data_IF_436318452310
#
_entry.id   IF_436318452310
#
_cell.length_a   1.000
_cell.length_b   1.000
_cell.length_c   1.000
_cell.angle_alpha   90.00
_cell.angle_beta   90.00
_cell.angle_gamma   90.00
#
_symmetry.space_group_name_H-M   'P 1'
#
loop_
_entity.id
_entity.type
_entity.pdbx_description
1 polymer ?
#
# COMPACT_ATOMS: atom_id res chain seq x y z
N UNK A 1 -37.69 9.81 0.50
CA UNK A 1 -37.22 8.87 0.10
C UNK A 1 -35.49 8.95 0.01
N UNK A 2 -34.66 8.40 1.24
CA UNK A 2 -33.18 8.54 1.04
C UNK A 2 -32.60 7.42 0.71
N UNK A 3 -32.38 7.08 -0.22
CA UNK A 3 -31.75 5.51 -1.05
C UNK A 3 -30.14 5.40 -0.45
N UNK A 4 -29.68 5.04 0.75
CA UNK A 4 -28.63 4.96 1.43
C UNK A 4 -28.10 3.72 1.20
N UNK A 5 -27.95 3.24 -0.34
CA UNK A 5 -27.04 2.11 -0.75
C UNK A 5 -25.82 2.18 -0.10
N UNK A 6 -25.39 1.31 0.83
CA UNK A 6 -24.22 1.30 1.32
C UNK A 6 -23.50 0.80 0.25
N UNK A 7 -22.21 1.47 0.03
CA UNK A 7 -21.31 1.08 -1.09
C UNK A 7 -20.51 0.26 -0.51
N UNK A 8 -20.16 -1.10 -1.19
CA UNK A 8 -19.14 -2.38 -0.81
C UNK A 8 -18.27 -1.92 -1.09
N UNK A 9 -17.33 -2.10 -0.09
CA UNK A 9 -16.13 -1.79 0.32
C UNK A 9 -15.09 -3.41 0.04
N UNK A 10 -14.01 -3.28 -1.06
CA UNK A 10 -13.74 -4.43 -1.70
C UNK A 10 -11.78 -3.87 -1.18
N UNK A 11 -11.14 -5.36 -0.62
CA UNK A 11 -9.82 -5.45 -1.05
C UNK A 11 -9.33 -5.81 -2.45
N UNK A 12 -8.67 -5.27 -3.33
CA UNK A 12 -8.68 -5.36 -4.79
C UNK A 12 -7.04 -6.11 -5.20
N UNK A 13 -6.18 -5.72 -4.33
CA UNK A 13 -4.92 -6.29 -4.14
C UNK A 13 -3.90 -5.61 -2.85
N UNK A 14 -3.31 -6.73 -2.46
CA UNK A 14 -2.37 -6.33 -1.37
C UNK A 14 -0.97 -7.15 -1.55
N UNK A 15 0.49 -6.09 -1.39
CA UNK A 15 1.65 -6.41 -1.45
C UNK A 15 2.34 -6.18 0.00
N UNK A 16 3.17 -7.01 0.45
CA UNK A 16 4.40 -6.42 1.14
C UNK A 16 5.33 -6.44 0.57
N UNK A 17 6.36 -5.65 2.08
CA UNK A 17 8.21 -6.40 1.32
C UNK A 17 8.39 -7.74 2.38
N UNK A 18 9.75 -8.50 1.56
CA UNK A 18 9.78 -8.94 2.15
C UNK A 18 10.37 -9.06 3.91
N UNK A 19 10.04 -10.06 4.63
CA UNK A 19 10.53 -9.92 6.31
C UNK A 19 12.14 -10.10 6.60
N UNK A 20 12.75 -9.04 7.01
CA UNK A 20 14.14 -9.29 7.39
C UNK A 20 13.87 -9.16 8.78
N UNK A 21 15.05 -10.34 9.59
CA UNK A 21 15.76 -9.93 10.92
C UNK A 21 16.04 -8.83 11.35
N UNK A 22 15.74 -8.13 12.60
CA UNK A 22 16.02 -6.92 13.36
C UNK A 22 17.50 -7.19 13.38
N UNK A 23 18.23 -5.78 12.89
CA UNK A 23 19.36 -5.83 12.30
C UNK A 23 20.24 -6.90 11.62
N UNK A 24 19.58 -7.42 10.55
CA UNK A 24 20.03 -7.76 9.57
C UNK A 24 19.95 -7.36 7.89
N UNK A 25 19.26 -8.40 7.59
CA UNK A 25 18.77 -7.40 5.63
C UNK A 25 18.71 -6.21 5.26
N UNK A 26 17.60 -5.35 6.22
CA UNK A 26 17.20 -4.09 6.45
C UNK A 26 18.13 -3.20 7.33
N UNK A 27 19.11 -3.45 7.93
CA UNK A 27 19.88 -2.93 9.40
C UNK A 27 20.57 -1.18 8.57
N UNK A 28 20.52 -1.51 7.39
CA UNK A 28 20.58 0.07 6.60
C UNK A 28 19.90 0.68 5.83
N UNK A 29 18.46 0.01 6.40
CA UNK A 29 17.52 0.69 5.01
C UNK A 29 16.57 1.70 6.40
N UNK A 30 16.12 2.91 5.80
CA UNK A 30 15.24 3.28 6.15
C UNK A 30 13.73 2.82 6.24
N UNK A 31 13.03 3.01 7.53
CA UNK A 31 11.60 2.16 7.22
C UNK A 31 10.67 2.96 6.06
N UNK A 32 10.73 4.21 5.62
CA UNK A 32 10.36 4.74 4.20
C UNK A 32 10.51 4.58 3.11
N UNK A 33 12.09 4.00 2.80
CA UNK A 33 12.26 3.19 2.17
C UNK A 33 11.76 1.71 1.77
N UNK A 34 11.29 1.15 2.51
CA UNK A 34 10.76 -0.28 2.48
C UNK A 34 9.16 0.20 2.07
N UNK A 35 8.48 0.79 2.63
CA UNK A 35 7.15 1.63 2.49
C UNK A 35 6.85 1.86 1.13
N UNK A 36 7.90 2.75 0.45
CA UNK A 36 8.35 2.89 -0.86
C UNK A 36 8.41 2.26 -1.59
N UNK A 37 8.84 0.73 -0.84
CA UNK A 37 9.40 -0.14 -2.11
C UNK A 37 7.85 -0.95 -2.37
N UNK A 38 7.12 -1.10 -1.44
CA UNK A 38 5.67 -1.26 -1.06
C UNK A 38 4.51 -1.23 -2.13
N UNK A 39 4.52 0.42 -2.33
CA UNK A 39 3.52 0.95 -2.49
C UNK A 39 3.97 0.58 -4.30
N UNK A 40 5.25 1.40 -4.58
CA UNK A 40 5.79 0.89 -5.99
C UNK A 40 5.42 -0.90 -6.61
N UNK A 41 5.50 -1.40 -5.94
CA UNK A 41 4.93 -3.03 -6.30
C UNK A 41 3.74 -3.24 -6.55
N UNK A 42 2.91 -2.62 -5.40
CA UNK A 42 0.99 -2.19 -5.57
C UNK A 42 1.07 -1.69 -6.92
N UNK A 43 1.58 -0.33 -7.68
CA UNK A 43 1.16 0.15 -8.65
C UNK A 43 1.51 -0.77 -9.88
N UNK A 44 3.06 -1.28 -9.72
CA UNK A 44 3.48 -2.01 -10.91
C UNK A 44 3.04 -3.03 -11.10
N UNK A 45 2.13 -4.02 -9.98
CA UNK A 45 1.04 -5.03 -10.38
C UNK A 45 -0.12 -4.57 -11.03
N UNK A 46 -0.74 -3.14 -11.22
CA UNK A 46 -1.45 -2.68 -11.09
C UNK A 46 -1.32 -1.23 -12.58
N UNK A 47 -1.09 -1.51 -13.76
CA UNK A 47 -0.95 -0.39 -14.54
C UNK A 47 -1.67 0.16 -15.02
N UNK A 48 -2.96 -0.44 -14.87
CA UNK A 48 -4.07 0.32 -15.38
C UNK A 48 -4.93 0.65 -14.26
N UNK A 49 -3.95 1.31 -13.12
CA UNK A 49 -5.12 1.81 -12.20
C UNK A 49 -4.49 3.52 -12.56
N UNK A 50 -5.55 3.87 -13.00
CA UNK A 50 -5.23 6.18 -12.85
C UNK A 50 -5.24 6.72 -11.41
N UNK A 51 -3.45 6.59 -11.12
CA UNK A 51 -3.17 6.96 -9.99
C UNK A 51 -3.53 8.68 -9.25
N UNK A 52 -4.47 9.31 -10.15
CA UNK A 52 -5.11 10.32 -10.06
C UNK A 52 -6.32 10.18 -9.38
N UNK A 53 -6.63 9.01 -9.06
CA UNK A 53 -8.03 8.94 -9.28
C UNK A 53 -7.85 7.98 -7.40
N UNK A 54 -6.60 7.94 -6.89
CA UNK A 54 -6.51 7.77 -5.64
C UNK A 54 -6.65 8.65 -4.78
N UNK A 55 -7.69 8.65 -3.90
CA UNK A 55 -8.30 9.97 -3.27
C UNK A 55 -7.54 10.09 -1.91
N UNK A 56 -6.82 8.70 -1.31
CA UNK A 56 -6.01 8.85 0.00
C UNK A 56 -5.06 7.92 0.40
N UNK A 57 -3.97 8.16 0.77
CA UNK A 57 -2.89 7.17 1.42
C UNK A 57 -3.02 6.90 2.52
N UNK A 58 -3.00 6.38 3.67
CA UNK A 58 -3.00 5.68 4.86
C UNK A 58 -2.01 5.27 5.10
N UNK A 59 -0.89 5.97 6.30
CA UNK A 59 0.57 4.91 6.54
C UNK A 59 0.52 5.18 7.81
N UNK A 60 0.24 3.76 8.70
CA UNK A 60 1.28 3.70 9.89
C UNK A 60 2.29 2.80 10.09
N UNK A 61 2.88 3.86 11.18
CA UNK A 61 4.15 3.55 11.20
C UNK A 61 4.52 3.62 12.74
N UNK A 62 5.72 2.92 13.72
CA UNK A 62 6.00 3.11 14.91
C UNK A 62 7.50 3.10 14.84
#
# INVERSE_FOLDING_TARGET
MSNSQSKTVVLVDAVRTPFGKSGSAFVNTRADDLMVRAIRGLLERNPQLPIDQIDDVAIAAA
#
